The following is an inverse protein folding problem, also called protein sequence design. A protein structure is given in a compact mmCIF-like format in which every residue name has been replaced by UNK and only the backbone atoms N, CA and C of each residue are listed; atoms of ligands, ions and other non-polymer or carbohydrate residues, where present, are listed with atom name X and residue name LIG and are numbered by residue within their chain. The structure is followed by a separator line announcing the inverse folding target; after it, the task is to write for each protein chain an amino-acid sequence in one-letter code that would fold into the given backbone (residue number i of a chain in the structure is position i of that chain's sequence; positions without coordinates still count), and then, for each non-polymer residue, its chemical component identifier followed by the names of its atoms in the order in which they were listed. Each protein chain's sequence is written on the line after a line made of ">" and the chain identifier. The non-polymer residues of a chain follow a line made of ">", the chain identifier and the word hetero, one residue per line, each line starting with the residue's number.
data_IF_161107060179
#
_entry.id   IF_161107060179
#
_cell.length_a   1.000
_cell.length_b   1.000
_cell.length_c   1.000
_cell.angle_alpha   90.00
_cell.angle_beta   90.00
_cell.angle_gamma   90.00
#
_symmetry.space_group_name_H-M   'P 1'
#
loop_
_entity.id
_entity.type
_entity.pdbx_description
1 polymer ?
#
# COMPACT_ATOMS: atom_id res chain seq x y z
N UNK A 1 14.49 48.79 -8.54
CA UNK A 1 14.29 47.15 -8.64
C UNK A 1 15.44 46.84 -7.90
N UNK A 2 15.07 45.89 -6.39
CA UNK A 2 16.47 45.89 -5.70
C UNK A 2 17.16 44.29 -5.95
N UNK A 3 17.90 43.85 -5.87
CA UNK A 3 18.92 42.95 -6.30
C UNK A 3 20.16 42.95 -5.70
N UNK A 4 20.43 41.30 -5.65
CA UNK A 4 21.90 40.80 -4.87
C UNK A 4 23.00 40.61 -5.97
N UNK A 5 24.18 40.79 -5.41
CA UNK A 5 25.51 41.13 -7.03
C UNK A 5 25.50 39.54 -6.62
N UNK A 6 25.92 39.13 -7.76
CA UNK A 6 26.30 37.64 -8.25
C UNK A 6 27.64 37.81 -6.58
N UNK A 7 28.39 38.29 -6.07
CA UNK A 7 29.55 38.16 -5.11
C UNK A 7 28.77 38.07 -4.11
N UNK A 8 27.22 38.87 -3.73
CA UNK A 8 26.53 38.93 -2.22
C UNK A 8 26.13 37.16 -2.27
N UNK A 9 25.54 37.13 -3.99
CA UNK A 9 25.26 35.09 -3.75
C UNK A 9 25.94 34.47 -3.22
N UNK A 10 27.32 34.28 -4.00
CA UNK A 10 28.17 33.67 -3.38
C UNK A 10 28.48 33.43 -2.38
N UNK A 11 28.79 35.00 -1.44
CA UNK A 11 28.77 34.59 0.10
C UNK A 11 27.43 34.26 1.00
N UNK A 12 26.29 34.17 0.51
CA UNK A 12 24.95 34.00 0.89
C UNK A 12 24.85 32.35 0.92
N UNK A 13 25.15 31.42 -0.56
CA UNK A 13 25.48 30.46 -0.46
C UNK A 13 26.35 29.61 -0.01
N UNK A 14 27.97 30.40 0.17
CA UNK A 14 29.10 29.58 0.30
C UNK A 14 29.65 28.84 -0.58
N UNK A 15 29.52 29.27 -1.82
CA UNK A 15 29.66 28.97 -3.17
C UNK A 15 30.89 29.79 -4.02
N UNK A 16 31.76 29.10 -4.34
CA UNK A 16 33.07 30.22 -5.17
C UNK A 16 32.22 30.53 -6.06
N UNK A 17 32.67 32.25 -6.27
CA UNK A 17 31.81 33.21 -7.05
C UNK A 17 31.81 32.62 -8.47
N UNK A 18 32.89 32.22 -9.02
CA UNK A 18 33.18 31.57 -9.74
C UNK A 18 32.32 30.92 -10.40
N UNK A 19 31.44 29.53 -9.68
CA UNK A 19 30.50 28.79 -10.00
C UNK A 19 29.05 29.77 -10.33
N UNK A 20 28.92 30.56 -9.04
CA UNK A 20 27.87 31.66 -9.92
C UNK A 20 27.75 31.83 -11.50
N UNK A 21 29.17 32.10 -11.68
CA UNK A 21 29.03 33.06 -12.72
C UNK A 21 28.89 32.10 -14.02
N UNK A 22 29.36 30.86 -14.24
CA UNK A 22 29.28 29.67 -14.87
C UNK A 22 27.94 28.89 -14.80
N UNK A 23 27.50 28.77 -13.50
CA UNK A 23 26.05 28.48 -13.81
C UNK A 23 24.94 28.99 -14.06
N UNK A 24 25.04 30.77 -13.98
CA UNK A 24 24.47 31.32 -14.58
C UNK A 24 24.64 31.88 -15.86
N UNK A 25 25.82 31.72 -16.16
CA UNK A 25 26.27 31.51 -17.63
C UNK A 25 25.56 30.65 -18.62
N UNK A 26 25.12 29.30 -17.91
CA UNK A 26 24.71 28.19 -18.54
C UNK A 26 23.16 28.34 -18.65
N UNK A 27 22.90 29.23 -17.60
CA UNK A 27 21.21 29.36 -17.38
C UNK A 27 21.08 30.26 -18.81
N UNK A 28 21.86 31.75 -18.96
CA UNK A 28 21.74 32.51 -20.16
C UNK A 28 21.66 31.60 -21.42
N UNK A 29 22.50 30.25 -21.80
CA UNK A 29 22.91 29.86 -23.07
C UNK A 29 21.49 29.05 -23.19
N UNK A 30 21.30 27.91 -22.12
CA UNK A 30 20.22 27.33 -22.15
C UNK A 30 18.67 27.91 -22.12
N UNK A 31 18.40 28.89 -21.35
CA UNK A 31 16.91 29.50 -21.26
C UNK A 31 17.45 31.07 -20.86
N UNK A 32 17.19 31.71 -22.00
CA UNK A 32 17.38 33.25 -21.68
C UNK A 32 16.19 33.98 -20.99
N UNK A 33 15.29 33.56 -21.66
CA UNK A 33 14.32 33.92 -20.69
C UNK A 33 14.42 33.72 -19.26
N UNK A 34 14.23 32.62 -18.74
CA UNK A 34 14.81 31.67 -17.41
C UNK A 34 15.62 33.18 -16.77
N UNK A 35 16.84 33.08 -17.49
CA UNK A 35 18.02 33.75 -16.93
C UNK A 35 17.54 35.78 -17.16
N UNK A 36 16.65 36.12 -17.91
CA UNK A 36 16.25 37.33 -17.76
C UNK A 36 15.33 37.68 -16.68
N UNK A 37 14.00 36.37 -16.51
CA UNK A 37 13.58 36.61 -15.25
C UNK A 37 14.37 36.19 -13.58
N UNK A 38 15.34 36.15 -13.95
CA UNK A 38 16.72 36.18 -12.78
C UNK A 38 17.45 37.27 -12.73
N UNK A 39 17.52 37.71 -13.44
CA UNK A 39 18.98 38.81 -13.30
C UNK A 39 18.22 39.86 -14.30
N UNK A 40 18.66 40.96 -13.68
CA UNK A 40 18.64 42.35 -14.36
C UNK A 40 19.55 43.31 -14.75
N UNK A 41 19.65 44.54 -15.66
CA UNK A 41 21.02 45.18 -15.18
C UNK A 41 20.61 46.20 -14.35
N UNK A 42 21.19 46.85 -13.08
CA UNK A 42 20.97 48.00 -12.43
C UNK A 42 21.41 49.18 -13.30
N UNK A 43 21.33 50.55 -12.63
CA UNK A 43 21.41 51.67 -13.34
C UNK A 43 22.84 52.04 -13.86
N UNK A 44 23.59 50.87 -12.81
CA UNK A 44 25.54 50.89 -13.07
C UNK A 44 25.81 49.95 -13.97
N UNK A 45 25.13 49.57 -14.85
CA UNK A 45 25.57 48.32 -15.27
C UNK A 45 26.07 47.09 -15.03
N UNK A 46 25.61 46.57 -14.05
CA UNK A 46 25.94 45.67 -12.89
C UNK A 46 24.50 44.72 -13.37
N UNK A 47 25.42 43.27 -12.95
CA UNK A 47 24.36 42.38 -13.23
C UNK A 47 24.04 42.38 -12.07
N UNK A 48 22.49 42.07 -11.74
CA UNK A 48 21.67 41.63 -10.33
C UNK A 48 20.99 40.66 -10.35
N UNK A 49 20.76 39.51 -9.59
CA UNK A 49 19.40 38.73 -9.26
C UNK A 49 18.88 39.55 -8.14
N UNK A 50 17.35 39.46 -8.72
CA UNK A 50 16.39 40.14 -8.05
C UNK A 50 16.03 39.76 -7.00
N UNK A 51 15.93 40.45 -5.59
CA UNK A 51 16.02 39.92 -4.80
C UNK A 51 14.69 38.81 -4.19
N UNK A 52 13.65 38.61 -4.74
CA UNK A 52 12.55 37.48 -5.04
C UNK A 52 12.83 36.07 -5.36
N UNK A 53 13.68 36.26 -6.36
CA UNK A 53 14.51 35.52 -7.09
C UNK A 53 15.88 34.53 -6.87
N UNK A 54 16.59 35.49 -5.73
CA UNK A 54 17.59 35.18 -4.83
C UNK A 54 17.74 33.35 -4.29
N UNK A 55 16.75 32.92 -3.41
CA UNK A 55 16.68 31.24 -3.03
C UNK A 55 16.61 30.34 -3.65
N UNK A 56 15.65 30.38 -5.23
CA UNK A 56 15.34 29.79 -6.28
C UNK A 56 16.83 29.78 -7.12
N UNK A 57 17.58 29.91 -7.26
CA UNK A 57 19.05 30.65 -7.66
C UNK A 57 19.38 30.18 -6.99
N UNK A 58 19.54 30.36 -5.42
CA UNK A 58 20.42 29.58 -5.01
C UNK A 58 20.48 27.80 -4.59
N UNK A 59 19.23 27.53 -4.73
CA UNK A 59 18.92 26.42 -4.92
C UNK A 59 19.22 25.41 -5.85
N UNK A 60 19.13 26.14 -7.47
CA UNK A 60 19.64 25.43 -9.21
C UNK A 60 20.63 25.51 -8.87
N UNK A 61 21.72 26.55 -8.43
CA UNK A 61 23.30 27.06 -8.74
C UNK A 61 24.24 26.18 -7.23
N UNK A 62 23.00 25.95 -6.80
CA UNK A 62 23.73 24.55 -5.31
C UNK A 62 23.73 22.83 -5.68
N UNK A 63 22.66 22.74 -6.68
CA UNK A 63 22.04 21.44 -7.18
C UNK A 63 23.81 20.53 -7.70
N UNK A 64 23.90 19.80 -7.20
CA UNK A 64 24.76 18.71 -7.87
C UNK A 64 25.01 17.83 -9.12
N UNK A 65 23.76 17.91 -9.79
CA UNK A 65 23.68 17.52 -11.15
C UNK A 65 22.96 18.93 -11.85
N UNK A 66 23.71 20.10 -11.67
CA UNK A 66 23.69 21.10 -12.38
C UNK A 66 24.86 21.26 -13.97
N UNK A 67 24.64 21.21 -15.16
CA UNK A 67 25.38 21.38 -15.94
C UNK A 67 26.42 22.21 -16.18
N UNK A 68 27.70 21.70 -15.95
CA UNK A 68 28.85 22.42 -15.71
C UNK A 68 29.38 23.24 -17.04
N UNK A 69 29.23 22.48 -18.18
CA UNK A 69 29.85 22.79 -18.82
C UNK A 69 28.89 22.69 -20.50
N UNK A 70 28.19 23.72 -21.06
CA UNK A 70 27.93 23.52 -22.11
C UNK A 70 28.57 25.01 -23.26
N UNK A 71 28.82 23.87 -24.20
CA UNK A 71 29.78 24.62 -25.42
C UNK A 71 28.46 25.10 -26.64
N UNK A 72 28.24 26.37 -26.43
CA UNK A 72 27.93 26.82 -27.50
C UNK A 72 27.30 26.55 -28.56
N UNK A 73 27.65 25.25 -29.28
CA UNK A 73 27.73 24.56 -30.47
C UNK A 73 25.78 23.83 -30.09
N UNK A 74 25.35 24.04 -28.74
CA UNK A 74 24.27 23.80 -28.68
C UNK A 74 23.26 24.57 -28.47
N UNK A 75 23.36 25.56 -29.35
CA UNK A 75 22.10 26.41 -29.60
C UNK A 75 21.19 25.47 -30.57
N UNK A 76 20.68 24.66 -29.44
CA UNK A 76 19.49 24.28 -29.73
C UNK A 76 18.48 25.01 -30.83
N UNK A 77 18.10 24.59 -31.74
CA UNK A 77 17.17 25.19 -32.65
C UNK A 77 15.58 24.91 -31.63
N UNK A 78 15.36 25.99 -31.36
CA UNK A 78 14.17 26.22 -30.25
C UNK A 78 13.23 25.47 -31.00
N UNK A 79 12.86 25.96 -32.24
CA UNK A 79 11.50 25.48 -33.17
C UNK A 79 11.26 24.41 -33.36
N UNK A 80 11.78 23.20 -33.39
CA UNK A 80 11.70 21.80 -33.60
C UNK A 80 11.80 20.91 -32.40
N UNK A 81 11.84 21.57 -31.30
CA UNK A 81 12.22 20.96 -29.75
C UNK A 81 11.22 20.86 -28.88
N UNK A 82 10.56 22.60 -28.76
CA UNK A 82 9.09 22.90 -28.01
C UNK A 82 8.15 21.96 -29.00
N UNK A 83 8.15 21.31 -30.35
CA UNK A 83 7.09 20.61 -30.52
C UNK A 83 7.17 18.92 -30.04
N UNK A 84 8.62 18.59 -29.95
CA UNK A 84 8.51 17.25 -29.66
C UNK A 84 8.21 16.80 -28.14
N UNK A 85 8.92 18.07 -27.20
CA UNK A 85 9.00 18.11 -25.78
C UNK A 85 7.21 18.63 -25.41
N UNK A 86 6.70 18.83 -26.10
CA UNK A 86 4.84 19.05 -25.77
C UNK A 86 4.04 17.33 -26.10
N UNK A 87 4.18 17.63 -27.67
CA UNK A 87 4.02 15.91 -27.59
C UNK A 87 4.34 15.18 -26.79
N UNK A 88 5.67 14.63 -26.24
CA UNK A 88 6.23 13.92 -24.73
C UNK A 88 5.26 13.92 -23.66
N UNK A 89 5.37 15.32 -23.40
CA UNK A 89 4.45 15.82 -22.17
C UNK A 89 3.18 15.23 -22.74
N UNK A 90 2.13 15.67 -23.42
CA UNK A 90 0.89 15.17 -23.69
C UNK A 90 0.88 13.46 -23.54
N UNK A 91 1.60 12.95 -24.38
CA UNK A 91 1.32 11.64 -24.45
C UNK A 91 1.84 10.79 -22.73
N UNK A 92 2.74 11.45 -21.69
CA UNK A 92 3.37 11.58 -20.41
C UNK A 92 2.34 11.57 -19.73
N UNK A 93 1.27 12.56 -20.13
CA UNK A 93 -0.15 12.97 -19.46
C UNK A 93 -1.24 12.25 -19.47
N UNK A 94 -1.38 11.34 -20.97
CA UNK A 94 -2.26 10.39 -21.10
C UNK A 94 -2.19 9.07 -20.31
N UNK A 95 -1.05 8.64 -20.33
CA UNK A 95 -0.49 7.58 -19.96
C UNK A 95 -0.16 7.42 -18.20
N UNK A 96 -0.31 8.49 -17.67
CA UNK A 96 -0.48 9.40 -16.09
C UNK A 96 -1.97 9.41 -15.84
N UNK A 97 -2.95 9.56 -16.50
CA UNK A 97 -4.37 9.49 -16.49
C UNK A 97 -5.09 8.34 -16.99
N UNK A 98 -4.40 7.47 -17.91
CA UNK A 98 -4.38 5.84 -18.03
C UNK A 98 -4.26 5.18 -16.48
N UNK A 99 -2.88 5.50 -15.93
CA UNK A 99 -2.15 4.56 -15.11
C UNK A 99 -3.41 5.19 -13.47
N UNK A 100 -3.77 6.47 -13.31
CA UNK A 100 -4.39 7.10 -12.27
C UNK A 100 -5.48 6.38 -12.04
N UNK A 101 -6.62 5.77 -13.60
CA UNK A 101 -7.86 5.21 -13.91
C UNK A 101 -7.73 4.14 -13.53
N UNK A 102 -6.54 3.50 -13.60
CA UNK A 102 -6.29 1.67 -13.49
C UNK A 102 -5.79 1.41 -11.75
N UNK A 103 -4.83 2.26 -11.57
CA UNK A 103 -5.30 2.33 -9.97
C UNK A 103 -6.62 2.81 -9.47
N UNK A 104 -7.16 3.24 -9.55
CA UNK A 104 -8.28 3.76 -8.62
C UNK A 104 -9.01 2.88 -8.86
N UNK A 105 -9.33 1.99 -10.38
CA UNK A 105 -10.21 0.90 -10.77
C UNK A 105 -9.78 -0.73 -9.68
N UNK A 106 -7.87 -0.30 -9.38
CA UNK A 106 -7.36 -1.91 -8.44
C UNK A 106 -8.09 -1.32 -7.19
N UNK A 107 -8.08 -0.31 -6.83
CA UNK A 107 -8.36 -0.34 -5.06
C UNK A 107 -9.26 0.02 -5.38
N UNK A 108 -10.77 -0.11 -6.15
CA UNK A 108 -12.03 -0.47 -5.65
C UNK A 108 -12.32 -1.83 -5.70
N UNK A 109 -11.83 -2.41 -6.30
CA UNK A 109 -11.51 -3.99 -6.66
C UNK A 109 -11.18 -4.31 -4.79
N UNK A 110 -9.84 -3.36 -4.80
CA UNK A 110 -9.25 -3.82 -3.46
C UNK A 110 -10.19 -3.58 -2.07
N UNK A 111 -11.10 -2.88 -2.18
CA UNK A 111 -11.87 -2.71 -1.57
C UNK A 111 -12.71 -3.44 -0.95
N UNK A 112 -13.72 -3.58 -2.44
CA UNK A 112 -14.56 -4.73 -2.05
C UNK A 112 -14.32 -6.17 -1.78
N UNK A 113 -12.70 -6.53 -2.25
CA UNK A 113 -12.42 -7.95 -0.99
C UNK A 113 -11.86 -7.71 -0.14
N UNK A 114 -11.70 -6.63 0.53
CA UNK A 114 -11.27 -6.38 1.84
C UNK A 114 -12.78 -6.69 2.59
N UNK A 115 -14.13 -5.68 2.04
CA UNK A 115 -15.28 -6.21 2.49
C UNK A 115 -15.50 -7.78 2.57
N UNK A 116 -15.42 -8.56 1.26
CA UNK A 116 -15.76 -9.47 1.41
C UNK A 116 -15.16 -10.90 2.69
N UNK A 117 -13.55 -10.28 2.96
CA UNK A 117 -12.53 -10.76 3.67
C UNK A 117 -13.64 -10.83 4.84
N UNK A 118 -13.99 -9.68 5.41
CA UNK A 118 -14.31 -9.46 6.81
C UNK A 118 -15.91 -9.85 6.82
N UNK A 119 -16.71 -10.11 5.76
CA UNK A 119 -18.18 -10.57 5.41
C UNK A 119 -18.09 -12.26 6.11
N UNK A 120 -16.68 -12.87 5.08
CA UNK A 120 -16.42 -14.03 5.31
C UNK A 120 -16.02 -14.61 6.57
N UNK A 121 -15.17 -13.66 7.04
CA UNK A 121 -14.72 -13.99 8.93
C UNK A 121 -15.71 -13.95 9.77
N UNK A 122 -16.97 -13.01 9.44
CA UNK A 122 -17.98 -13.21 10.57
C UNK A 122 -18.60 -14.47 10.38
N UNK A 123 -18.56 -14.68 9.29
CA UNK A 123 -19.36 -16.02 8.85
C UNK A 123 -18.57 -16.78 9.58
N UNK A 124 -17.27 -17.23 9.45
CA UNK A 124 -16.68 -18.10 9.83
C UNK A 124 -16.88 -18.35 11.62
N UNK A 125 -16.71 -17.13 12.21
CA UNK A 125 -16.91 -16.75 13.37
C UNK A 125 -18.30 -17.38 13.90
N UNK A 126 -19.38 -17.05 13.58
CA UNK A 126 -20.82 -17.66 13.41
C UNK A 126 -20.86 -19.50 13.49
N UNK A 127 -20.21 -19.67 12.05
CA UNK A 127 -20.20 -21.35 11.76
C UNK A 127 -18.94 -21.44 13.46
N UNK A 128 -18.09 -21.08 13.99
CA UNK A 128 -17.57 -21.91 15.15
C UNK A 128 -18.45 -22.07 16.25
N UNK A 129 -18.82 -20.58 16.43
CA UNK A 129 -20.07 -20.54 17.64
C UNK A 129 -21.28 -21.82 17.18
N UNK A 130 -21.68 -21.87 15.85
CA UNK A 130 -22.42 -22.64 16.15
C UNK A 130 -22.11 -24.28 16.52
N UNK A 131 -20.90 -24.53 16.04
CA UNK A 131 -20.18 -26.01 16.39
C UNK A 131 -20.00 -26.55 17.70
N UNK A 132 -19.76 -25.21 18.71
CA UNK A 132 -19.80 -24.74 20.03
C UNK A 132 -20.72 -25.55 20.78
N UNK A 133 -22.13 -24.81 19.95
CA UNK A 133 -23.59 -25.32 20.67
C UNK A 133 -23.49 -26.68 20.48
N UNK A 134 -23.02 -26.91 18.95
CA UNK A 134 -23.55 -28.75 18.75
C UNK A 134 -22.71 -29.80 19.65
N UNK A 135 -21.33 -29.26 19.73
CA UNK A 135 -20.51 -30.48 20.72
C UNK A 135 -21.29 -30.43 22.05
N UNK A 136 -21.51 -28.85 22.39
CA UNK A 136 -21.98 -29.13 24.12
C UNK A 136 -23.31 -29.91 24.19
N UNK A 137 -24.11 -29.44 23.07
CA UNK A 137 -25.32 -30.61 22.93
C UNK A 137 -25.10 -32.23 23.01
N UNK A 138 -24.10 -32.38 22.26
CA UNK A 138 -23.55 -33.92 22.28
C UNK A 138 -23.12 -34.05 23.06
N UNK A 139 -22.22 -33.60 23.42
CA UNK A 139 -22.00 -34.02 25.02
C UNK A 139 -23.10 -34.01 26.02
N UNK A 140 -23.96 -33.48 26.50
CA UNK A 140 -25.28 -33.75 27.44
C UNK A 140 -25.96 -35.07 26.83
N UNK A 141 -25.73 -35.30 25.49
CA UNK A 141 -26.71 -36.29 24.91
C UNK A 141 -25.72 -37.63 25.13
N UNK A 142 -24.32 -37.80 24.84
CA UNK A 142 -23.72 -38.87 25.53
C UNK A 142 -23.76 -39.14 26.93
N UNK A 143 -23.66 -38.03 28.08
CA UNK A 143 -23.97 -37.98 29.84
C UNK A 143 -25.21 -38.64 29.65
N UNK A 144 -26.66 -38.36 28.93
CA UNK A 144 -27.77 -38.59 29.03
C UNK A 144 -27.90 -40.33 28.53
N UNK A 145 -27.43 -40.46 27.80
CA UNK A 145 -27.43 -42.28 27.61
C UNK A 145 -26.28 -42.64 28.62
N UNK A 146 -25.60 -42.30 29.37
CA UNK A 146 -24.76 -43.06 30.38
C UNK A 146 -25.56 -42.70 31.67
N UNK A 147 -26.32 -42.42 31.93
CA UNK A 147 -27.22 -41.89 32.81
C UNK A 147 -28.18 -43.20 32.68
N UNK A 148 -29.03 -43.07 31.59
CA UNK A 148 -30.11 -43.87 31.37
C UNK A 148 -29.38 -45.65 31.58
N UNK A 149 -28.06 -45.64 30.72
CA UNK A 149 -27.44 -46.95 31.06
C UNK A 149 -27.19 -47.51 32.33
N UNK A 150 -26.98 -46.71 33.54
CA UNK A 150 -26.46 -46.84 34.28
C UNK A 150 -27.70 -47.21 35.48
N UNK A 151 -28.72 -46.16 34.88
CA UNK A 151 -30.30 -46.32 35.44
C UNK A 151 -30.88 -47.61 35.47
N UNK A 152 -30.92 -48.44 34.04
CA UNK A 152 -30.78 -49.14 33.95
C UNK A 152 -30.19 -50.70 34.44
N UNK A 153 -28.83 -50.30 35.16
CA UNK A 153 -28.19 -51.00 35.31
C UNK A 153 -28.30 -51.37 36.68
N UNK A 154 -28.80 -50.26 37.69
CA UNK A 154 -29.50 -49.90 38.95
C UNK A 154 -31.01 -50.05 39.21
N UNK A 155 -31.73 -51.00 38.14
CA UNK A 155 -32.70 -51.23 38.51
C UNK A 155 -32.53 -52.82 39.59
N UNK A 156 -32.96 -52.79 40.40
CA UNK A 156 -32.90 -54.08 41.50
C UNK A 156 -33.95 -55.15 41.11
N UNK A 157 -32.11 -56.08 41.17
CA UNK A 157 -33.25 -57.45 41.01
C UNK A 157 -34.27 -57.94 42.20
N UNK A 158 -35.32 -58.08 41.85
CA UNK A 158 -35.99 -58.53 42.89
C UNK A 158 -35.94 -59.90 43.48
N UNK A 159 -35.04 -60.00 44.69
CA UNK A 159 -34.34 -61.10 45.05
C UNK A 159 -36.19 -62.51 45.24
N UNK A 160 -36.60 -62.77 44.45
CA UNK A 160 -37.95 -63.91 44.74
C UNK A 160 -36.91 -65.11 45.59
N UNK A 161 -37.41 -65.07 47.02
CA UNK A 161 -37.11 -66.42 47.23
C UNK A 161 -37.12 -67.77 46.85
N UNK A 162 -36.18 -68.52 46.35
CA UNK A 162 -36.11 -69.39 46.54
C UNK A 162 -37.43 -70.72 47.17
N UNK A 163 -38.24 -71.20 45.81
CA UNK A 163 -39.18 -71.79 46.39
C UNK A 163 -39.12 -73.37 45.30
N UNK A 164 -38.46 -74.64 46.24
CA UNK A 164 -38.49 -75.21 44.96
C UNK A 164 -39.30 -75.92 43.86
N UNK A 165 -39.07 -75.91 42.86
CA UNK A 165 -39.95 -76.38 41.72
C UNK A 165 -38.70 -77.41 40.91
N UNK A 166 -39.28 -79.11 41.31
CA UNK A 166 -38.19 -80.08 40.68
C UNK A 166 -38.76 -79.95 39.49
N UNK A 167 -37.43 -80.21 38.63
CA UNK A 167 -37.11 -80.27 37.55
C UNK A 167 -37.74 -81.44 36.41
N UNK A 168 -39.01 -81.61 36.06
CA UNK A 168 -39.21 -82.88 34.94
C UNK A 168 -38.60 -82.92 33.61
N UNK A 169 -37.36 -83.37 33.51
CA UNK A 169 -36.38 -83.81 32.43
C UNK A 169 -36.75 -84.60 31.24
N UNK A 170 -38.10 -84.25 30.34
CA UNK A 170 -37.93 -84.97 29.92
C UNK A 170 -38.57 -83.97 28.11
N UNK A 171 -37.49 -84.45 27.25
CA UNK A 171 -37.73 -84.20 25.55
C UNK A 171 -36.02 -83.91 25.46
N UNK A 172 -35.25 -84.87 25.40
CA UNK A 172 -34.04 -84.72 24.41
C UNK A 172 -34.29 -85.36 23.11
N UNK A 173 -33.52 -84.95 22.13
CA UNK A 173 -32.93 -85.49 21.01
C UNK A 173 -34.13 -85.22 19.77
N UNK A 174 -34.01 -84.77 18.79
CA UNK A 174 -34.40 -85.17 17.51
C UNK A 174 -34.15 -83.12 17.03
N UNK A 175 -33.26 -82.83 16.04
CA UNK A 175 -32.27 -84.30 15.42
C UNK A 175 -31.29 -82.76 14.58
N UNK A 176 -30.26 -83.20 14.92
CA UNK A 176 -28.52 -82.84 13.78
C UNK A 176 -28.12 -83.48 12.78
N UNK A 177 -28.28 -82.67 12.09
CA UNK A 177 -27.25 -82.88 10.73
C UNK A 177 -27.78 -82.57 9.60
#
# INVERSE_FOLDING_TARGET
>A
MEGMTFRQVSDKADIARTTVYTRLKNIEVLNNELYNSYVFMDNNGTRRIRNEKVDEVIEIISSDNFPNNIELSQTVQTEDLIGTDIEAIKTLTEQLEYERDRYEKLFERYTELVDQVQSNSDRLLQITENQQVIMREHKLLDNSDKVHQQEIKEKPKEVIPDEQIKKTSWISKLFGK
#
